data_IF_244868442904
#
_entry.id   IF_244868442904
#
_cell.length_a   1.000
_cell.length_b   1.000
_cell.length_c   1.000
_cell.angle_alpha   90.00
_cell.angle_beta   90.00
_cell.angle_gamma   90.00
#
_symmetry.space_group_name_H-M   'P 1'
#
loop_
_entity.id
_entity.type
_entity.pdbx_description
1 polymer ?
#
# COMPACT_ATOMS: atom_id res chain seq x y z
N UNK A 1 16.02 -6.83 -4.20
CA UNK A 1 15.18 -6.85 -3.17
C UNK A 1 15.54 -7.93 -2.49
N UNK A 2 15.34 -7.83 -1.02
CA UNK A 2 15.92 -8.96 -0.09
C UNK A 2 14.65 -9.02 0.82
N UNK A 3 13.89 -10.23 1.09
CA UNK A 3 13.24 -10.57 2.48
C UNK A 3 13.98 -10.56 3.45
N UNK A 4 13.06 -10.21 4.58
CA UNK A 4 13.71 -10.34 6.37
C UNK A 4 13.31 -11.01 6.58
N UNK A 5 11.96 -10.80 6.92
CA UNK A 5 11.38 -11.90 7.76
C UNK A 5 9.60 -11.69 7.29
N UNK A 6 8.70 -12.06 8.19
CA UNK A 6 7.54 -12.65 7.91
C UNK A 6 6.85 -13.36 8.69
N UNK A 7 5.62 -13.40 9.35
CA UNK A 7 4.68 -14.27 9.96
C UNK A 7 3.12 -14.09 9.40
N UNK A 8 2.43 -15.14 9.88
CA UNK A 8 1.01 -15.74 9.02
C UNK A 8 -0.02 -15.84 10.28
N UNK A 9 -1.06 -15.67 10.00
CA UNK A 9 -1.90 -15.76 11.10
C UNK A 9 -3.95 -16.03 10.57
N UNK A 10 -4.27 -15.60 11.86
CA UNK A 10 -5.87 -14.92 11.13
C UNK A 10 -6.38 -14.10 12.28
N UNK A 11 -6.88 -12.93 11.53
CA UNK A 11 -7.36 -12.30 12.42
C UNK A 11 -9.13 -11.68 12.22
N UNK A 12 -9.99 -11.99 12.76
CA UNK A 12 -11.54 -12.00 12.86
C UNK A 12 -11.37 -13.21 11.64
N UNK A 13 -11.44 -14.58 11.55
CA UNK A 13 -11.19 -15.56 10.77
C UNK A 13 -10.71 -15.24 9.37
N UNK A 14 -10.29 -14.26 9.49
CA UNK A 14 -9.70 -13.98 7.88
C UNK A 14 -8.22 -14.26 7.76
N UNK A 15 -7.74 -15.72 7.68
CA UNK A 15 -6.22 -15.94 7.45
C UNK A 15 -5.24 -14.25 5.97
N UNK A 16 -4.25 -14.34 7.17
CA UNK A 16 -3.31 -13.33 6.61
C UNK A 16 -2.11 -13.85 6.28
N UNK A 17 -0.91 -13.12 5.25
CA UNK A 17 0.38 -13.12 5.51
C UNK A 17 1.48 -11.61 5.77
N UNK A 18 2.09 -11.56 6.26
CA UNK A 18 2.95 -10.65 6.13
C UNK A 18 4.57 -10.30 5.93
N UNK A 19 4.73 -10.02 5.29
CA UNK A 19 6.56 -10.13 4.66
C UNK A 19 7.08 -8.62 4.69
N UNK A 20 8.32 -8.80 5.54
CA UNK A 20 9.16 -7.60 5.05
C UNK A 20 10.06 -7.30 4.43
N UNK A 21 10.16 -6.32 3.63
CA UNK A 21 11.20 -6.56 2.49
C UNK A 21 11.88 -5.09 2.09
N UNK A 22 13.11 -5.36 1.82
CA UNK A 22 14.09 -4.55 1.53
C UNK A 22 14.60 -4.05 0.19
N UNK A 23 14.78 -3.34 -0.23
CA UNK A 23 15.40 -2.87 -1.63
C UNK A 23 16.42 -1.60 -1.53
N UNK A 24 17.20 -2.24 -2.04
CA UNK A 24 18.73 -0.99 -2.39
C UNK A 24 18.81 -0.78 -2.90
N UNK A 25 18.06 0.61 -3.87
CA UNK A 25 18.50 1.24 -4.64
C UNK A 25 20.38 2.21 -4.89
N UNK A 26 21.10 1.94 -6.06
CA UNK A 26 22.10 2.18 -5.81
C UNK A 26 21.91 3.66 -5.94
N UNK A 27 22.58 4.36 -5.18
CA UNK A 27 22.91 6.07 -5.47
C UNK A 27 22.37 6.35 -6.92
N UNK A 28 21.83 6.98 -7.52
CA UNK A 28 21.85 7.15 -9.06
C UNK A 28 23.17 8.35 -9.30
N UNK A 29 23.48 8.08 -9.74
CA UNK A 29 24.90 8.71 -10.42
C UNK A 29 24.56 9.49 -11.49
N UNK A 30 24.31 10.89 -11.61
CA UNK A 30 24.37 11.98 -12.13
C UNK A 30 22.62 12.89 -12.09
N UNK A 31 22.31 14.50 -12.14
CA UNK A 31 23.49 15.30 -13.03
C UNK A 31 23.50 16.22 -11.89
N UNK A 32 24.42 17.41 -11.68
CA UNK A 32 25.03 18.15 -11.66
C UNK A 32 26.11 18.37 -10.26
N UNK A 33 27.12 17.97 -10.19
CA UNK A 33 28.47 18.11 -9.60
C UNK A 33 29.33 19.48 -10.36
N UNK A 34 28.70 20.42 -9.25
CA UNK A 34 29.95 21.90 -9.63
C UNK A 34 30.99 21.41 -9.35
N UNK A 35 32.18 21.46 -9.77
CA UNK A 35 33.88 20.68 -9.04
C UNK A 35 33.93 21.14 -7.91
N UNK A 36 33.98 21.77 -6.84
CA UNK A 36 34.12 22.25 -5.62
C UNK A 36 33.89 22.60 -4.49
N UNK A 37 33.09 21.05 -4.02
CA UNK A 37 33.13 21.06 -2.16
C UNK A 37 33.22 19.93 -1.84
N UNK A 38 34.02 18.70 -0.79
CA UNK A 38 33.73 17.67 -0.12
C UNK A 38 33.12 16.85 -0.62
N UNK A 39 33.65 15.79 -0.87
CA UNK A 39 33.18 14.20 -0.93
C UNK A 39 32.15 14.15 -0.21
N UNK A 40 30.59 13.64 -1.27
CA UNK A 40 29.20 13.43 -1.16
C UNK A 40 29.56 11.85 -1.12
N UNK A 41 29.00 11.31 0.40
CA UNK A 41 29.06 10.05 0.70
C UNK A 41 27.63 9.53 -0.80
N UNK A 42 28.25 9.01 -1.36
CA UNK A 42 27.11 8.31 -2.37
C UNK A 42 26.32 6.87 -1.57
N UNK A 43 25.21 7.60 -0.65
CA UNK A 43 24.77 6.81 0.08
C UNK A 43 24.29 5.77 -0.81
N UNK A 44 23.63 4.55 -0.76
CA UNK A 44 22.48 3.72 -0.81
C UNK A 44 21.41 4.15 -0.38
N UNK A 45 20.23 4.34 -1.12
CA UNK A 45 19.16 4.49 -0.57
C UNK A 45 18.04 3.18 -0.21
N UNK A 46 18.30 3.17 1.03
CA UNK A 46 17.61 1.56 1.19
C UNK A 46 16.08 1.91 1.27
N UNK A 47 15.01 1.63 1.11
CA UNK A 47 13.86 1.46 1.22
C UNK A 47 13.00 0.21 1.54
N UNK A 48 12.29 0.26 2.77
CA UNK A 48 11.82 -0.99 3.72
C UNK A 48 10.19 -1.13 2.95
N UNK A 49 9.58 -2.21 2.91
CA UNK A 49 7.90 -2.17 2.36
C UNK A 49 7.56 -3.24 3.64
N UNK A 50 6.64 -2.95 3.87
CA UNK A 50 5.41 -4.03 4.77
C UNK A 50 4.53 -4.31 4.04
N UNK A 51 4.46 -5.74 3.46
CA UNK A 51 3.30 -6.12 3.06
C UNK A 51 2.59 -6.97 3.37
N UNK A 52 1.53 -7.08 3.55
CA UNK A 52 0.33 -7.50 4.41
C UNK A 52 -0.53 -8.16 2.85
N UNK A 53 -1.12 -9.68 3.10
CA UNK A 53 -2.06 -10.02 2.03
C UNK A 53 -2.77 -11.01 2.44
N UNK A 54 -4.15 -11.36 2.45
CA UNK A 54 -4.76 -12.12 1.93
C UNK A 54 -5.84 -12.88 0.83
N UNK A 55 -6.04 -13.94 0.94
CA UNK A 55 -6.90 -14.62 -0.45
C UNK A 55 -8.39 -14.23 0.05
N UNK A 56 -9.29 -13.55 -0.96
CA UNK A 56 -10.84 -13.59 -0.94
C UNK A 56 -10.65 -14.50 -1.45
N UNK A 57 -12.35 -15.40 -1.36
CA UNK A 57 -12.80 -16.42 -1.94
C UNK A 57 -13.62 -16.22 -3.69
N UNK A 58 -13.59 -15.47 -3.98
CA UNK A 58 -13.79 -15.20 -5.68
C UNK A 58 -12.89 -13.91 -6.13
N UNK A 59 -12.80 -14.26 -7.26
CA UNK A 59 -11.88 -12.54 -8.16
C UNK A 59 -12.49 -11.73 -8.23
N UNK A 60 -11.51 -10.73 -8.52
CA UNK A 60 -12.29 -9.22 -8.59
C UNK A 60 -11.70 -8.64 -9.76
N UNK A 61 -12.19 -7.28 -10.32
CA UNK A 61 -11.40 -6.45 -10.96
C UNK A 61 -10.44 -5.97 -9.93
N UNK A 62 -8.89 -5.20 -10.88
CA UNK A 62 -7.93 -4.62 -10.23
C UNK A 62 -8.24 -3.18 -9.79
N UNK A 63 -8.29 -3.17 -8.64
CA UNK A 63 -8.33 -1.29 -7.65
C UNK A 63 -7.18 -1.22 -6.86
N UNK A 64 -6.61 0.34 -7.03
CA UNK A 64 -5.56 0.51 -6.36
C UNK A 64 -6.12 1.69 -5.58
N UNK A 65 -6.02 1.46 -4.52
CA UNK A 65 -5.85 2.56 -3.53
C UNK A 65 -4.48 3.30 -3.41
N UNK A 66 -4.03 4.23 -3.83
CA UNK A 66 -2.91 4.77 -4.02
C UNK A 66 -2.21 6.18 -3.02
N UNK A 67 -1.61 5.94 -2.25
CA UNK A 67 -1.14 7.82 -2.02
C UNK A 67 -1.15 8.64 -3.24
N UNK A 68 -1.34 9.74 -2.91
CA UNK A 68 -1.52 10.60 -4.00
C UNK A 68 0.39 11.19 -4.93
N UNK A 69 1.04 11.08 -3.81
CA UNK A 69 2.54 11.47 -3.60
C UNK A 69 3.21 9.99 -4.74
N UNK A 70 2.65 8.98 -4.90
CA UNK A 70 2.97 7.86 -5.72
C UNK A 70 1.78 7.72 -6.89
N UNK A 71 0.87 8.42 -6.91
CA UNK A 71 0.24 8.15 -8.23
C UNK A 71 1.02 7.99 -9.56
N UNK A 72 1.75 9.26 -9.83
CA UNK A 72 2.15 9.61 -11.18
C UNK A 72 3.28 7.80 -11.57
N UNK A 73 3.81 7.73 -9.96
CA UNK A 73 4.44 6.47 -10.57
C UNK A 73 4.08 5.07 -10.65
N UNK A 74 2.84 4.75 -9.85
CA UNK A 74 2.32 3.47 -9.97
C UNK A 74 1.37 3.33 -11.23
N UNK A 75 0.83 5.01 -12.13
CA UNK A 75 -0.16 4.88 -13.40
C UNK A 75 0.78 4.88 -14.36
N UNK A 76 2.24 5.23 -14.09
CA UNK A 76 3.32 4.55 -14.89
C UNK A 76 3.45 3.11 -15.26
N UNK A 77 3.48 2.47 -13.92
CA UNK A 77 3.62 0.97 -14.00
C UNK A 77 2.18 0.05 -14.24
N UNK A 78 1.44 0.68 -14.02
CA UNK A 78 0.31 -0.26 -14.06
C UNK A 78 -0.66 -0.49 -15.17
N UNK A 79 -1.08 1.42 -15.49
CA UNK A 79 -1.94 2.24 -15.95
C UNK A 79 -2.90 2.38 -15.21
N UNK A 80 -4.19 2.15 -15.52
CA UNK A 80 -5.56 2.25 -15.23
C UNK A 80 -6.26 3.93 -15.20
N UNK A 81 -7.48 4.06 -14.91
CA UNK A 81 -7.98 5.40 -15.00
C UNK A 81 -8.72 6.05 -13.36
N UNK A 82 -8.12 7.05 -13.01
CA UNK A 82 -8.15 7.68 -11.88
C UNK A 82 -9.36 7.98 -11.31
N UNK A 83 -9.93 8.19 -10.52
CA UNK A 83 -10.82 7.87 -9.67
C UNK A 83 -10.57 9.01 -8.28
N UNK A 84 -11.92 9.44 -7.88
CA UNK A 84 -11.79 10.14 -6.86
C UNK A 84 -13.65 9.84 -5.34
N UNK A 85 -13.26 9.73 -4.56
CA UNK A 85 -13.89 9.16 -3.77
C UNK A 85 -15.22 10.46 -3.81
N UNK A 86 -15.35 11.42 -3.83
CA UNK A 86 -15.68 12.68 -3.31
C UNK A 86 -15.92 13.02 -2.06
N UNK A 87 -14.76 13.09 -1.02
CA UNK A 87 -14.46 13.08 -0.05
C UNK A 87 -12.99 13.78 -0.36
N UNK A 88 -13.55 15.27 0.25
CA UNK A 88 -12.01 16.19 -0.04
C UNK A 88 -10.93 16.02 1.04
N UNK A 89 -11.06 14.77 2.58
CA UNK A 89 -9.75 15.02 2.70
C UNK A 89 -9.06 13.78 2.18
N UNK A 90 -9.97 12.60 2.00
CA UNK A 90 -9.17 11.55 1.36
C UNK A 90 -8.98 11.94 0.17
N UNK A 91 -9.35 12.34 -0.66
CA UNK A 91 -9.16 12.61 -1.82
C UNK A 91 -7.76 13.89 -2.13
N UNK A 92 -7.36 14.08 -1.24
CA UNK A 92 -6.09 15.02 -1.22
C UNK A 92 -5.03 14.28 -0.59
N UNK A 93 -5.41 12.67 0.05
CA UNK A 93 -4.34 12.21 0.21
C UNK A 93 -4.16 10.84 -0.70
N UNK A 94 -5.00 10.12 -1.25
CA UNK A 94 -5.71 8.78 -1.97
C UNK A 94 -6.37 9.61 -3.33
N UNK A 95 -5.97 8.42 -4.25
CA UNK A 95 -6.56 8.46 -5.35
C UNK A 95 -6.57 6.80 -5.53
N UNK A 96 -7.58 6.69 -6.53
CA UNK A 96 -8.40 5.08 -6.77
C UNK A 96 -7.30 5.00 -8.16
N UNK A 97 -6.98 4.09 -8.48
CA UNK A 97 -6.78 4.03 -9.95
C UNK A 97 -7.25 2.14 -10.12
N UNK A 98 -8.04 2.43 -11.13
CA UNK A 98 -9.16 1.60 -11.66
C UNK A 98 -9.97 1.71 -12.61
N UNK A 99 -10.61 0.51 -13.35
CA UNK A 99 -11.20 0.97 -14.76
C UNK A 99 -12.54 0.23 -14.53
N UNK A 100 -12.98 -0.07 -13.12
CA UNK A 100 -14.13 -0.06 -12.32
C UNK A 100 -14.23 0.73 -11.04
N UNK A 101 -15.32 1.84 -11.63
CA UNK A 101 -15.23 3.32 -10.44
C UNK A 101 -15.81 2.54 -9.30
N UNK A 102 -17.10 1.94 -9.78
CA UNK A 102 -18.24 1.37 -8.51
C UNK A 102 -17.28 0.31 -7.49
N UNK A 103 -16.39 -0.57 -8.08
CA UNK A 103 -15.42 -1.37 -6.91
C UNK A 103 -14.83 -0.12 -6.24
N UNK A 104 -14.05 0.74 -6.92
CA UNK A 104 -12.83 1.30 -6.50
C UNK A 104 -14.07 2.20 -5.25
N UNK A 105 -15.12 2.93 -5.47
CA UNK A 105 -15.76 3.25 -4.51
C UNK A 105 -15.89 2.42 -3.21
N UNK A 106 -16.20 1.00 -3.31
CA UNK A 106 -16.89 0.24 -2.57
C UNK A 106 -15.98 -0.39 -1.44
N UNK A 107 -14.74 -0.32 -2.57
CA UNK A 107 -13.42 -0.82 -1.52
C UNK A 107 -12.95 0.25 -0.34
N UNK A 108 -13.06 1.29 -0.88
CA UNK A 108 -12.85 2.64 0.25
C UNK A 108 -14.07 3.05 0.70
N UNK A 109 -14.30 1.77 1.34
CA UNK A 109 -15.50 1.83 2.44
C UNK A 109 -15.06 2.60 3.43
N UNK A 110 -16.36 3.10 4.23
CA UNK A 110 -16.06 3.97 5.58
C UNK A 110 -14.99 3.90 6.52
N UNK A 111 -14.83 2.58 6.68
CA UNK A 111 -13.96 1.98 7.85
C UNK A 111 -12.59 1.96 7.24
N UNK A 112 -12.28 1.78 6.19
CA UNK A 112 -11.50 1.86 5.57
C UNK A 112 -10.61 2.90 5.00
N UNK A 113 -11.41 4.01 4.46
CA UNK A 113 -11.13 5.39 4.65
C UNK A 113 -10.78 5.73 6.10
N UNK A 114 -11.24 5.57 6.83
CA UNK A 114 -11.51 5.64 8.69
C UNK A 114 -9.28 5.33 8.76
N UNK A 115 -9.40 4.28 8.54
CA UNK A 115 -7.95 3.51 8.96
C UNK A 115 -7.22 4.03 8.00
N UNK A 116 -7.24 4.46 7.00
CA UNK A 116 -6.02 4.90 5.75
C UNK A 116 -6.19 6.37 6.13
N UNK A 117 -6.48 7.08 7.06
CA UNK A 117 -6.79 8.43 7.16
C UNK A 117 -5.77 8.79 8.55
N UNK A 118 -5.96 7.38 9.56
CA UNK A 118 -5.48 7.30 11.12
C UNK A 118 -4.03 6.97 11.19
N UNK A 119 -3.23 6.73 10.07
CA UNK A 119 -2.14 6.46 10.11
C UNK A 119 -0.97 7.56 9.30
N UNK A 120 0.44 8.16 9.86
CA UNK A 120 1.05 8.85 9.74
C UNK A 120 1.53 8.47 8.16
N UNK A 121 2.30 7.30 8.76
CA UNK A 121 3.03 7.13 6.81
C UNK A 121 1.63 5.85 5.56
N UNK A 122 1.11 6.80 4.62
CA UNK A 122 0.38 6.25 4.13
C UNK A 122 0.38 4.82 3.65
N UNK A 123 -0.82 3.81 3.65
CA UNK A 123 -0.47 2.50 3.05
C UNK A 123 -0.79 2.82 1.09
N UNK A 124 -0.99 1.69 0.42
CA UNK A 124 -1.90 1.45 -0.79
C UNK A 124 -2.14 0.06 -0.64
N UNK A 125 -3.40 0.22 -1.12
CA UNK A 125 -4.44 -1.38 -1.20
C UNK A 125 -4.44 -1.27 -2.63
N UNK A 126 -4.43 -2.88 -2.88
CA UNK A 126 -3.98 -3.27 -4.15
C UNK A 126 -5.07 -4.81 -4.09
N UNK A 127 -6.00 -4.60 -4.96
CA UNK A 127 -7.51 -5.91 -5.11
C UNK A 127 -6.82 -6.45 -6.54
N UNK A 128 -6.35 -7.59 -6.41
CA UNK A 128 -5.68 -8.45 -7.91
C UNK A 128 -6.11 -9.82 -7.83
N UNK A 129 -7.13 -9.98 -8.76
CA UNK A 129 -8.01 -11.31 -8.39
C UNK A 129 -8.50 -11.77 -7.42
N UNK A 130 -7.70 -12.48 -6.95
CA UNK A 130 -8.17 -13.40 -5.60
C UNK A 130 -7.27 -12.96 -4.40
N UNK A 131 -6.44 -11.36 -4.39
CA UNK A 131 -5.81 -10.94 -3.44
C UNK A 131 -6.06 -9.89 -3.09
N UNK A 132 -5.78 -9.49 -1.80
CA UNK A 132 -5.77 -7.81 -1.10
C UNK A 132 -4.55 -8.22 -1.01
N UNK A 133 -4.24 -6.78 -1.26
CA UNK A 133 -2.75 -6.61 -0.63
C UNK A 133 -2.46 -5.05 -0.18
N UNK A 134 -2.05 -4.88 1.50
CA UNK A 134 -1.72 -3.58 1.67
C UNK A 134 -0.58 -3.59 1.70
N UNK A 135 0.04 -2.18 1.45
CA UNK A 135 1.53 -1.96 1.34
C UNK A 135 1.87 -0.82 1.90
N UNK A 136 3.22 -0.72 2.59
CA UNK A 136 3.41 0.49 2.97
C UNK A 136 5.38 0.62 2.61
N UNK A 137 5.17 1.65 1.96
CA UNK A 137 6.86 2.11 1.88
C UNK A 137 7.83 3.53 3.08
N UNK A 138 8.44 2.54 3.53
CA UNK A 138 9.62 2.74 5.01
C UNK A 138 10.81 3.38 4.47
N UNK A 139 11.30 4.31 5.32
CA UNK A 139 13.07 4.18 4.91
C UNK A 139 13.65 3.22 5.91
N UNK A 140 12.40 3.00 7.21
CA UNK A 140 12.92 2.47 8.76
C UNK A 140 12.57 1.00 8.75
N UNK A 141 13.24 0.00 9.26
CA UNK A 141 13.08 -0.92 9.66
C UNK A 141 11.74 -1.00 10.95
N UNK A 142 10.28 -2.43 10.16
CA UNK A 142 9.06 -1.78 10.97
C UNK A 142 8.89 -2.79 11.89
N UNK A 143 7.90 -2.15 13.13
CA UNK A 143 7.76 -3.22 14.33
C UNK A 143 6.27 -4.29 13.55
N UNK A 144 6.40 -5.50 14.14
CA UNK A 144 5.02 -6.53 14.10
C UNK A 144 3.76 -5.17 14.45
N UNK A 145 3.60 -4.15 15.24
CA UNK A 145 2.35 -3.31 15.42
C UNK A 145 2.16 -2.43 13.98
N UNK A 146 3.08 -1.81 13.18
CA UNK A 146 2.68 -1.77 11.57
C UNK A 146 2.27 -2.73 10.37
N UNK A 147 2.78 -4.04 10.93
CA UNK A 147 2.05 -5.27 10.09
C UNK A 147 0.76 -5.45 10.72
N UNK A 148 0.34 -5.36 11.86
CA UNK A 148 -1.21 -5.32 12.52
C UNK A 148 -1.93 -4.54 11.90
N UNK A 149 -1.56 -2.89 11.81
CA UNK A 149 -2.62 -1.23 11.04
C UNK A 149 -2.73 -2.10 9.54
N UNK A 150 -1.42 -2.72 8.39
CA UNK A 150 -2.01 -3.34 7.70
C UNK A 150 -2.59 -4.45 7.72
N UNK A 151 -2.64 -5.22 8.23
CA UNK A 151 -3.60 -6.57 8.29
C UNK A 151 -4.95 -6.01 8.65
N UNK A 152 -5.30 -5.30 9.82
CA UNK A 152 -6.73 -4.55 10.22
C UNK A 152 -7.05 -3.50 9.15
N UNK A 153 -6.21 -2.85 7.67
CA UNK A 153 -6.69 -2.69 6.61
C UNK A 153 -7.57 -3.30 5.71
N UNK A 154 -6.41 -4.73 5.54
CA UNK A 154 -7.05 -5.62 4.77
C UNK A 154 -8.32 -6.07 5.44
N UNK A 155 -8.73 -6.40 6.64
CA UNK A 155 -9.87 -6.99 7.16
C UNK A 155 -10.81 -6.19 6.80
N UNK A 156 -10.91 -4.79 7.09
CA UNK A 156 -11.77 -3.85 6.36
C UNK A 156 -11.97 -4.16 4.91
N UNK A 157 -11.13 -3.97 4.42
CA UNK A 157 -11.84 -4.35 2.88
C UNK A 157 -12.05 -5.40 2.60
N UNK A 158 -11.64 -6.75 3.30
CA UNK A 158 -12.64 -7.99 2.73
C UNK A 158 -13.49 -7.84 3.28
N UNK A 159 -13.73 -7.09 4.53
CA UNK A 159 -14.92 -7.46 4.91
C UNK A 159 -16.55 -6.60 4.64
N UNK A 160 -15.67 -5.27 3.80
CA UNK A 160 -16.69 -4.74 2.92
C UNK A 160 -16.97 -5.26 1.39
N UNK A 161 -16.46 -6.25 1.08
CA UNK A 161 -16.15 -6.83 0.03
C UNK A 161 -17.29 -7.62 0.16
N UNK A 162 -17.10 -8.90 1.38
CA UNK A 162 -17.95 -10.44 1.59
C UNK A 162 -19.22 -10.17 2.44
N UNK A 163 -19.11 -8.63 2.66
CA UNK A 163 -20.69 -8.86 3.36
C UNK A 163 -20.38 -9.41 5.00
N UNK A 164 -19.06 -10.07 5.34
CA UNK A 164 -19.01 -10.67 6.66
C UNK A 164 -19.68 -10.36 7.79
N UNK A 165 -19.72 -10.97 8.99
CA UNK A 165 -20.37 -10.90 10.38
C UNK A 165 -19.12 -9.62 10.90
N UNK A 166 -19.74 -8.59 11.34
CA UNK A 166 -18.82 -7.17 11.76
C UNK A 166 -18.42 -8.09 13.46
N UNK A 167 -16.78 -7.70 13.24
CA UNK A 167 -15.96 -7.87 14.38
C UNK A 167 -16.76 -6.96 15.62
#
# INVERSE_FOLDING_TARGET
MRFREGFAGTYHDLPFCVAHVTHESPAAHGSHVTPGSGAAEGGSRRTHATICWTRLPFPLNEVRIVPVELLDERRRQVGGTVHHTGHAAFDARFAILTDDELLGRMVVGPRARTLLMSMQVPWSVTLQGVSIVAERLDRVPQSTEDALNGVAILASVAHALTGGPRP
#
